data_IF_513254447731
#
_entry.id   IF_513254447731
#
_cell.length_a   1.000
_cell.length_b   1.000
_cell.length_c   1.000
_cell.angle_alpha   90.00
_cell.angle_beta   90.00
_cell.angle_gamma   90.00
#
_symmetry.space_group_name_H-M   'P 1'
#
loop_
_entity.id
_entity.type
_entity.pdbx_description
1 polymer ?
#
# COMPACT_ATOMS: atom_id res chain seq x y z
N UNK A 1 10.24 -4.77 -1.53
CA UNK A 1 10.77 -6.04 -0.99
C UNK A 1 9.34 -6.48 -0.28
N UNK A 2 8.99 -8.02 -0.61
CA UNK A 2 7.81 -8.54 0.49
C UNK A 2 6.79 -8.99 -0.23
N UNK A 3 6.19 -8.19 -0.83
CA UNK A 3 4.98 -8.40 -1.04
C UNK A 3 4.34 -8.35 -2.73
N UNK A 4 4.70 -9.27 -3.36
CA UNK A 4 4.21 -9.25 -4.88
C UNK A 4 3.09 -10.40 -4.86
N UNK A 5 2.23 -10.13 -5.51
CA UNK A 5 0.52 -10.81 -5.68
C UNK A 5 0.23 -10.63 -6.55
N UNK A 6 -0.95 -11.73 -7.13
CA UNK A 6 -1.89 -11.38 -8.16
C UNK A 6 -3.51 -10.62 -7.44
N UNK A 7 -3.86 -9.25 -8.17
CA UNK A 7 -5.22 -9.46 -8.11
C UNK A 7 -6.26 -9.45 -9.11
N UNK A 8 -7.51 -10.15 -8.51
CA UNK A 8 -8.58 -10.91 -9.16
C UNK A 8 -9.13 -9.33 -9.40
N UNK A 9 -9.54 -8.90 -9.73
CA UNK A 9 -10.15 -7.54 -10.29
C UNK A 9 -12.27 -8.35 -10.58
N UNK A 10 -12.44 -8.27 -9.43
CA UNK A 10 -14.07 -8.59 -9.64
C UNK A 10 -14.97 -7.38 -10.18
N UNK A 11 -15.33 -7.38 -11.14
CA UNK A 11 -16.49 -6.54 -11.94
C UNK A 11 -17.69 -6.96 -11.43
N UNK A 12 -17.95 -5.61 -10.19
CA UNK A 12 -19.07 -5.55 -9.44
C UNK A 12 -20.29 -5.99 -10.37
N UNK A 13 -21.31 -6.28 -10.12
CA UNK A 13 -22.70 -7.00 -10.91
C UNK A 13 -24.00 -7.17 -9.47
N UNK A 14 -24.30 -6.24 -9.26
CA UNK A 14 -25.24 -6.17 -7.81
C UNK A 14 -26.50 -7.18 -8.27
N UNK A 15 -26.98 -7.98 -9.33
CA UNK A 15 -27.16 -8.92 -9.57
C UNK A 15 -26.76 -10.16 -9.10
N UNK A 16 -25.12 -10.40 -9.04
CA UNK A 16 -24.74 -11.39 -8.64
C UNK A 16 -25.03 -12.26 -7.49
N UNK A 17 -24.79 -11.16 -6.25
CA UNK A 17 -24.96 -11.64 -4.95
C UNK A 17 -26.43 -11.87 -4.51
N UNK A 18 -27.16 -11.08 -5.09
CA UNK A 18 -29.01 -12.06 -5.47
C UNK A 18 -28.49 -13.03 -5.99
N UNK A 19 -28.31 -13.36 -6.67
CA UNK A 19 -28.17 -14.65 -7.29
C UNK A 19 -28.19 -15.69 -6.26
N UNK A 20 -26.73 -15.84 -6.08
CA UNK A 20 -25.79 -16.37 -5.45
C UNK A 20 -26.84 -16.60 -3.91
N UNK A 21 -27.27 -15.67 -3.25
CA UNK A 21 -27.93 -15.99 -2.09
C UNK A 21 -29.70 -16.72 -2.32
N UNK A 22 -30.47 -16.51 -3.47
CA UNK A 22 -31.35 -17.00 -3.98
C UNK A 22 -31.39 -18.23 -4.36
N UNK A 23 -29.95 -18.64 -4.65
CA UNK A 23 -29.61 -19.99 -5.24
C UNK A 23 -29.27 -20.99 -4.03
N UNK A 24 -28.58 -20.51 -3.47
CA UNK A 24 -28.42 -21.81 -1.49
C UNK A 24 -29.10 -20.85 -0.69
N UNK A 25 -30.00 -21.68 0.00
CA UNK A 25 -31.19 -21.22 0.62
C UNK A 25 -30.09 -20.81 1.82
N UNK A 26 -29.00 -21.86 2.37
CA UNK A 26 -28.52 -22.65 3.40
C UNK A 26 -27.43 -21.01 3.65
N UNK A 27 -26.64 -20.55 2.92
CA UNK A 27 -25.54 -19.72 2.93
C UNK A 27 -26.79 -18.27 3.14
N UNK A 28 -27.68 -18.03 2.47
CA UNK A 28 -28.61 -17.25 2.39
C UNK A 28 -29.16 -16.99 4.29
N UNK A 29 -29.71 -17.94 4.81
CA UNK A 29 -29.57 -17.82 6.14
C UNK A 29 -28.09 -17.45 7.01
N UNK A 30 -27.24 -18.49 6.74
CA UNK A 30 -26.20 -17.60 7.37
C UNK A 30 -25.86 -16.62 7.42
N UNK A 31 -26.14 -15.77 6.28
CA UNK A 31 -25.35 -14.62 5.74
C UNK A 31 -26.17 -13.65 6.39
N UNK A 32 -27.61 -14.08 6.47
CA UNK A 32 -28.72 -12.99 7.22
C UNK A 32 -28.86 -12.82 9.05
N UNK A 33 -28.57 -13.64 9.31
CA UNK A 33 -28.06 -14.16 10.66
C UNK A 33 -27.26 -13.35 11.44
N UNK A 34 -25.64 -13.29 10.94
CA UNK A 34 -24.74 -12.64 10.58
C UNK A 34 -24.12 -11.15 10.38
N UNK A 35 -25.50 -10.99 9.63
CA UNK A 35 -25.27 -9.29 8.70
C UNK A 35 -25.22 -8.31 10.11
N UNK A 36 -24.08 -7.33 9.93
CA UNK A 36 -23.82 -6.42 11.31
C UNK A 36 -22.95 -7.22 12.04
N UNK A 37 -22.43 -8.52 11.74
CA UNK A 37 -20.92 -9.19 12.91
C UNK A 37 -19.98 -9.48 11.53
N UNK A 38 -19.07 -8.22 11.84
CA UNK A 38 -17.81 -8.55 10.95
C UNK A 38 -17.16 -9.30 11.44
N UNK A 39 -16.77 -10.33 10.18
CA UNK A 39 -15.83 -11.32 10.82
C UNK A 39 -14.46 -10.68 10.62
N UNK A 40 -13.45 -11.57 11.64
CA UNK A 40 -11.82 -11.02 11.56
C UNK A 40 -11.06 -11.27 10.60
N UNK A 41 -11.67 -12.83 10.26
CA UNK A 41 -10.89 -13.74 8.80
C UNK A 41 -12.42 -14.30 8.36
N UNK A 42 -12.00 -14.66 7.12
CA UNK A 42 -12.87 -15.29 5.85
C UNK A 42 -12.66 -16.59 6.53
N UNK A 43 -13.26 -17.66 6.43
CA UNK A 43 -13.23 -18.94 6.68
C UNK A 43 -14.17 -20.15 6.02
N UNK A 44 -15.42 -19.44 5.51
CA UNK A 44 -16.37 -19.90 4.59
C UNK A 44 -17.10 -18.79 3.73
N UNK A 45 -17.81 -19.02 2.97
CA UNK A 45 -18.81 -18.12 2.15
C UNK A 45 -19.71 -17.19 2.62
N UNK A 46 -19.92 -17.56 3.67
CA UNK A 46 -21.34 -16.44 4.94
C UNK A 46 -20.11 -15.54 5.12
N UNK A 47 -19.14 -15.68 6.03
CA UNK A 47 -17.79 -14.94 6.17
C UNK A 47 -17.74 -13.79 4.81
N UNK A 48 -17.49 -14.39 3.93
CA UNK A 48 -16.75 -13.19 2.90
C UNK A 48 -17.96 -12.58 2.06
N UNK A 49 -19.34 -13.19 2.39
CA UNK A 49 -20.06 -12.46 1.53
C UNK A 49 -20.47 -10.97 3.06
N UNK A 50 -20.85 -11.31 4.59
CA UNK A 50 -21.27 -10.46 5.33
C UNK A 50 -19.91 -9.49 5.49
N UNK A 51 -18.54 -9.41 5.40
CA UNK A 51 -17.56 -9.04 5.40
C UNK A 51 -17.40 -8.10 3.98
N UNK A 52 -18.24 -8.22 2.99
CA UNK A 52 -18.35 -7.67 1.75
C UNK A 52 -19.53 -7.07 1.69
N UNK A 53 -20.65 -6.95 2.55
CA UNK A 53 -21.72 -6.16 2.61
C UNK A 53 -21.68 -5.22 3.60
N UNK A 54 -20.67 -5.48 4.62
CA UNK A 54 -20.40 -4.32 5.67
C UNK A 54 -19.58 -3.52 4.92
N UNK A 55 -18.95 -4.09 4.40
CA UNK A 55 -17.48 -2.97 3.31
C UNK A 55 -18.73 -1.58 2.50
N UNK A 56 -19.64 -2.62 1.94
CA UNK A 56 -20.41 -2.09 1.27
C UNK A 56 -21.40 -1.05 1.67
N UNK A 57 -21.87 -1.39 2.54
CA UNK A 57 -23.08 -0.43 3.38
C UNK A 57 -22.39 0.88 4.09
N UNK A 58 -21.32 0.92 4.59
CA UNK A 58 -20.49 1.58 5.64
C UNK A 58 -19.90 2.69 4.50
N UNK A 59 -19.50 1.86 3.18
CA UNK A 59 -18.58 2.60 2.39
C UNK A 59 -17.12 2.63 2.26
N UNK A 60 -16.42 1.32 3.36
CA UNK A 60 -15.12 1.49 3.84
C UNK A 60 -14.14 0.86 3.18
N UNK A 61 -13.24 0.86 3.33
CA UNK A 61 -12.33 -0.24 2.50
C UNK A 61 -12.04 -0.65 3.43
N UNK A 62 -12.06 -2.23 3.12
CA UNK A 62 -11.72 -3.40 3.89
C UNK A 62 -11.21 -4.36 3.63
N UNK A 63 -9.76 -5.00 3.99
CA UNK A 63 -9.34 -6.27 3.76
C UNK A 63 -9.54 -7.41 4.68
N UNK A 64 -9.88 -8.61 4.08
CA UNK A 64 -9.88 -9.83 5.40
C UNK A 64 -8.57 -11.11 5.02
N UNK A 65 -7.97 -11.72 5.26
CA UNK A 65 -7.92 -13.05 4.74
C UNK A 65 -8.45 -14.36 5.22
N UNK A 66 -8.72 -14.58 3.50
CA UNK A 66 -9.31 -16.09 3.68
C UNK A 66 -8.18 -17.47 4.29
N UNK A 67 -8.79 -17.89 5.28
CA UNK A 67 -8.07 -19.26 5.78
C UNK A 67 -8.29 -20.59 5.28
N UNK A 68 -9.39 -20.78 4.27
CA UNK A 68 -9.99 -21.90 3.60
C UNK A 68 -9.64 -21.97 2.33
N UNK A 69 -8.63 -22.63 1.74
CA UNK A 69 -8.63 -23.51 0.24
C UNK A 69 -10.30 -23.54 -0.07
N UNK A 70 -11.17 -23.89 0.42
CA UNK A 70 -12.60 -24.01 -0.08
C UNK A 70 -13.25 -22.98 -0.31
N UNK A 71 -13.41 -21.54 0.38
CA UNK A 71 -13.66 -20.25 0.28
C UNK A 71 -13.01 -19.82 -0.95
N UNK A 72 -11.43 -20.06 -0.89
CA UNK A 72 -10.77 -19.91 -2.56
C UNK A 72 -11.17 -20.25 -3.79
N UNK A 73 -11.36 -21.61 -3.97
CA UNK A 73 -12.12 -22.43 -5.01
C UNK A 73 -13.47 -21.64 -5.12
N UNK A 74 -14.30 -21.85 -4.04
CA UNK A 74 -15.55 -20.91 -4.15
C UNK A 74 -15.56 -19.64 -4.44
N UNK A 75 -14.60 -18.56 -4.24
CA UNK A 75 -15.00 -17.22 -5.18
C UNK A 75 -14.10 -17.14 -6.39
N UNK A 76 -12.99 -18.13 -6.94
CA UNK A 76 -12.57 -18.64 -8.24
C UNK A 76 -13.90 -19.01 -8.97
N UNK A 77 -14.75 -19.52 -8.39
CA UNK A 77 -16.26 -20.35 -9.19
C UNK A 77 -17.42 -19.36 -9.32
N UNK A 78 -17.53 -18.73 -8.83
CA UNK A 78 -18.90 -17.72 -8.41
C UNK A 78 -18.53 -16.52 -8.36
N UNK A 79 -17.05 -15.76 -8.85
CA UNK A 79 -17.01 -14.20 -9.17
C UNK A 79 -15.95 -14.72 -10.42
N UNK A 80 -16.39 -13.75 -11.46
CA UNK A 80 -15.58 -13.85 -12.78
C UNK A 80 -14.65 -12.46 -12.44
N UNK A 81 -13.37 -12.67 -12.27
CA UNK A 81 -12.43 -11.93 -12.61
C UNK A 81 -11.19 -11.58 -13.43
N UNK A 82 -10.66 -10.86 -13.96
CA UNK A 82 -9.48 -10.54 -14.42
C UNK A 82 -8.29 -10.36 -13.71
N UNK A 83 -7.38 -11.24 -13.89
CA UNK A 83 -5.76 -11.30 -12.98
C UNK A 83 -4.76 -10.34 -13.94
N UNK A 84 -4.43 -9.05 -12.48
CA UNK A 84 -3.08 -7.68 -12.87
C UNK A 84 -2.47 -8.26 -11.72
N UNK A 85 -1.56 -7.87 -11.89
CA UNK A 85 -0.12 -7.37 -11.03
C UNK A 85 -0.57 -7.13 -9.88
N UNK A 86 -0.69 -6.74 -8.24
CA UNK A 86 -1.11 -6.45 -7.12
C UNK A 86 0.23 -6.76 -6.24
N UNK A 87 -0.37 -5.81 -4.90
CA UNK A 87 0.80 -5.96 -3.62
C UNK A 87 1.94 -4.79 -3.77
N UNK A 88 1.86 -4.05 -3.24
CA UNK A 88 2.70 -3.33 -2.79
C UNK A 88 4.17 -3.37 -3.26
N UNK A 89 4.99 -3.85 -2.89
CA UNK A 89 6.65 -4.35 -3.51
C UNK A 89 6.76 -4.46 -5.15
N UNK A 90 5.75 -5.13 -6.10
CA UNK A 90 5.32 -5.05 -7.50
C UNK A 90 4.52 -3.91 -8.03
N UNK A 91 4.12 -3.34 -7.42
CA UNK A 91 3.62 -2.01 -8.03
C UNK A 91 4.49 -1.10 -7.81
N UNK A 92 5.33 -0.51 -6.67
CA UNK A 92 6.57 0.08 -6.67
C UNK A 92 8.00 -0.44 -7.37
N UNK A 93 8.04 -1.46 -7.85
CA UNK A 93 8.89 -1.88 -8.62
C UNK A 93 8.71 -1.14 -10.13
N UNK A 94 7.56 -1.75 -10.49
CA UNK A 94 7.06 -1.68 -11.84
C UNK A 94 7.05 -0.23 -12.39
N UNK A 95 6.30 0.63 -11.13
CA UNK A 95 6.04 1.72 -11.44
C UNK A 95 7.39 2.90 -11.55
N UNK A 96 8.68 2.48 -10.90
CA UNK A 96 10.18 2.83 -11.40
C UNK A 96 10.80 2.26 -12.48
N UNK A 97 10.62 1.10 -12.75
CA UNK A 97 10.74 0.77 -14.03
C UNK A 97 10.32 0.77 -15.30
N UNK A 98 9.14 1.90 -15.19
CA UNK A 98 8.14 2.27 -16.44
C UNK A 98 8.97 3.45 -16.37
N UNK A 99 9.27 4.68 -15.37
CA UNK A 99 10.07 5.80 -15.18
C UNK A 99 11.64 5.93 -15.58
N UNK A 100 11.76 4.43 -16.14
CA UNK A 100 13.56 4.71 -16.61
C UNK A 100 14.31 4.57 -15.63
N UNK A 101 14.06 3.78 -14.38
CA UNK A 101 15.01 3.56 -13.58
C UNK A 101 16.25 2.44 -13.85
N UNK A 102 17.50 2.56 -14.15
CA UNK A 102 18.04 2.05 -15.03
C UNK A 102 17.65 0.21 -14.40
N UNK A 103 17.75 -0.03 -13.64
CA UNK A 103 17.84 -1.38 -12.99
C UNK A 103 16.84 -1.31 -11.93
N UNK A 104 16.22 -2.22 -11.94
CA UNK A 104 15.32 -2.39 -10.53
C UNK A 104 14.78 -3.88 -10.39
N UNK A 105 15.40 -4.37 -8.83
CA UNK A 105 15.08 -5.40 -8.82
C UNK A 105 13.94 -6.14 -7.99
N UNK A 106 13.20 -6.36 -7.94
CA UNK A 106 11.70 -7.03 -7.65
C UNK A 106 12.22 -8.52 -7.06
N UNK A 107 11.46 -8.80 -5.34
CA UNK A 107 11.36 -9.67 -4.75
C UNK A 107 9.62 -10.06 -5.08
N UNK A 108 9.96 -11.41 -5.48
CA UNK A 108 7.92 -12.47 -5.65
C UNK A 108 8.49 -13.50 -5.16
N UNK A 109 7.55 -13.57 -4.09
CA UNK A 109 7.54 -15.29 -3.59
C UNK A 109 6.57 -15.98 -3.07
N UNK A 110 5.97 -17.38 -3.54
CA UNK A 110 6.63 -17.71 -5.32
C UNK A 110 6.69 -17.10 -5.97
N UNK A 111 7.50 -16.34 -7.15
CA UNK A 111 7.42 -16.62 -8.21
C UNK A 111 6.63 -17.61 -9.38
N UNK A 112 5.35 -17.73 -9.45
CA UNK A 112 4.90 -18.36 -10.11
C UNK A 112 4.57 -17.95 -11.75
N UNK A 113 4.42 -18.86 -12.63
CA UNK A 113 4.42 -18.37 -14.16
C UNK A 113 2.77 -17.26 -13.71
N UNK A 114 2.06 -17.83 -13.72
CA UNK A 114 0.85 -16.47 -13.29
C UNK A 114 0.74 -15.25 -12.83
N UNK A 115 1.89 -15.14 -11.99
CA UNK A 115 2.46 -13.77 -11.46
C UNK A 115 3.37 -13.19 -12.15
N UNK A 116 4.50 -14.02 -12.79
CA UNK A 116 5.15 -13.54 -13.43
C UNK A 116 4.74 -13.34 -14.61
N UNK A 117 3.72 -13.74 -15.50
CA UNK A 117 2.54 -12.86 -16.57
C UNK A 117 2.20 -11.60 -16.70
N UNK A 118 1.92 -11.58 -15.08
CA UNK A 118 1.25 -10.36 -14.91
C UNK A 118 2.32 -9.14 -14.53
N UNK A 119 3.13 -9.28 -14.42
CA UNK A 119 4.56 -8.11 -14.80
C UNK A 119 4.81 -7.92 -16.27
N UNK A 120 4.47 -6.62 -16.30
CA UNK A 120 5.30 -6.03 -17.53
C UNK A 120 6.73 -6.05 -18.12
N UNK A 121 6.46 -6.77 -19.64
CA UNK A 121 7.59 -6.96 -19.91
C UNK A 121 8.60 -5.24 -20.19
N UNK A 122 9.51 -5.45 -19.56
CA UNK A 122 10.60 -4.19 -19.02
C UNK A 122 11.88 -4.89 -18.80
N UNK A 123 12.90 -4.09 -19.78
CA UNK A 123 14.32 -5.09 -19.63
C UNK A 123 14.99 -4.65 -18.39
N UNK A 124 14.77 -3.74 -18.00
CA UNK A 124 15.23 -3.15 -16.46
C UNK A 124 14.56 -3.89 -15.01
N UNK A 125 13.45 -4.26 -15.81
CA UNK A 125 12.62 -5.02 -14.30
C UNK A 125 13.47 -6.54 -14.35
N UNK A 126 13.69 -6.71 -13.05
CA UNK A 126 14.95 -8.07 -12.85
C UNK A 126 14.57 -8.59 -11.50
N UNK A 127 14.34 -10.03 -11.34
CA UNK A 127 13.96 -10.99 -10.10
C UNK A 127 14.83 -11.58 -10.09
N UNK A 128 15.34 -12.38 -8.73
CA UNK A 128 16.16 -13.64 -8.32
C UNK A 128 15.11 -14.98 -8.27
N UNK A 129 15.53 -15.99 -9.05
CA UNK A 129 15.04 -17.42 -8.75
C UNK A 129 15.21 -17.61 -7.47
N UNK A 130 14.40 -18.86 -7.25
CA UNK A 130 14.78 -19.62 -6.07
C UNK A 130 16.09 -20.03 -6.00
N UNK A 131 16.83 -20.79 -6.88
CA UNK A 131 17.91 -20.93 -7.07
C UNK A 131 19.07 -20.01 -7.21
N UNK A 132 18.41 -18.49 -6.95
CA UNK A 132 19.72 -17.68 -6.97
C UNK A 132 19.76 -16.73 -8.51
N UNK A 133 19.40 -17.38 -9.62
CA UNK A 133 19.21 -16.68 -10.55
C UNK A 133 18.96 -15.44 -10.63
N UNK A 134 19.16 -14.29 -11.76
CA UNK A 134 18.76 -12.93 -11.59
C UNK A 134 18.11 -13.00 -13.13
N UNK A 135 17.22 -12.95 -13.47
CA UNK A 135 16.46 -12.68 -14.92
C UNK A 135 15.22 -11.54 -14.93
N UNK A 136 14.43 -11.66 -15.85
CA UNK A 136 13.42 -11.48 -15.84
C UNK A 136 12.41 -12.18 -14.92
N UNK A 137 11.51 -11.65 -14.40
CA UNK A 137 10.00 -12.33 -14.03
C UNK A 137 9.81 -13.80 -14.49
N UNK A 138 9.66 -13.63 -15.65
CA UNK A 138 9.19 -14.63 -17.19
C UNK A 138 9.92 -15.25 -17.02
N UNK A 139 11.11 -15.10 -17.13
CA UNK A 139 12.55 -16.56 -17.65
C UNK A 139 12.73 -17.19 -15.99
N UNK A 140 12.89 -17.12 -15.09
CA UNK A 140 13.22 -17.34 -13.38
C UNK A 140 11.78 -17.62 -12.69
N UNK A 141 10.15 -17.79 -13.29
CA UNK A 141 9.08 -18.21 -12.66
C UNK A 141 9.15 -19.90 -12.78
N UNK A 142 8.99 -20.61 -11.67
CA UNK A 142 8.57 -21.58 -11.56
C UNK A 142 6.84 -21.99 -11.02
N UNK A 143 6.55 -22.99 -11.34
CA UNK A 143 5.49 -23.61 -11.31
C UNK A 143 4.30 -22.84 -11.76
N UNK A 144 2.81 -23.64 -11.85
CA UNK A 144 1.79 -23.20 -12.61
C UNK A 144 0.38 -22.64 -11.57
N UNK A 145 0.65 -22.63 -10.52
CA UNK A 145 -0.37 -22.56 -9.77
C UNK A 145 -0.71 -21.10 -8.92
N UNK A 146 -1.50 -20.81 -8.56
CA UNK A 146 -1.56 -19.48 -8.19
C UNK A 146 -2.01 -19.56 -7.12
N UNK A 147 -0.71 -19.09 -6.26
CA UNK A 147 -0.85 -19.39 -4.71
C UNK A 147 -0.93 -17.94 -4.18
N UNK A 148 -1.10 -17.12 -4.83
CA UNK A 148 -1.59 -15.78 -3.78
C UNK A 148 -1.95 -14.78 -4.58
N UNK A 149 -3.61 -14.77 -4.66
CA UNK A 149 -4.59 -13.72 -4.91
C UNK A 149 -5.27 -12.99 -3.55
N UNK A 150 -5.04 -11.58 -4.30
CA UNK A 150 -6.25 -10.77 -3.52
C UNK A 150 -7.45 -10.49 -4.57
N UNK A 151 -8.56 -10.73 -4.51
CA UNK A 151 -9.75 -10.04 -5.00
C UNK A 151 -10.09 -8.88 -4.84
N UNK A 152 -10.65 -7.89 -5.55
CA UNK A 152 -10.92 -6.74 -5.59
C UNK A 152 -12.04 -6.20 -5.90
N UNK A 153 -13.02 -6.69 -5.21
CA UNK A 153 -14.41 -6.17 -5.11
C UNK A 153 -14.69 -4.45 -5.22
N UNK A 154 -14.24 -4.19 -6.33
CA UNK A 154 -14.94 -2.55 -6.07
C UNK A 154 -15.97 -2.16 -6.50
N UNK A 155 -16.77 -1.09 -5.79
CA UNK A 155 -18.06 -0.83 -5.82
C UNK A 155 -17.58 0.88 -5.82
N UNK A 156 -19.06 1.25 -6.53
CA UNK A 156 -19.39 2.73 -7.04
C UNK A 156 -20.16 3.14 -5.93
N UNK A 157 -20.24 4.75 -5.79
CA UNK A 157 -21.52 5.94 -5.36
C UNK A 157 -22.61 5.10 -5.75
N UNK A 158 -23.59 4.97 -4.98
CA UNK A 158 -24.84 4.88 -5.36
C UNK A 158 -24.95 3.46 -5.97
N UNK A 159 -24.76 2.57 -6.36
CA UNK A 159 -24.53 1.10 -6.33
C UNK A 159 -25.34 0.51 -5.11
N UNK A 160 -25.74 -0.68 -5.80
CA UNK A 160 -27.33 -0.92 -5.13
C UNK A 160 -27.59 -2.32 -5.12
N UNK A 161 -27.74 -3.42 -3.65
CA UNK A 161 -27.95 -4.67 -3.18
C UNK A 161 -29.12 -4.85 -3.07
N UNK A 162 -30.37 -5.75 -3.43
CA UNK A 162 -31.33 -5.99 -3.07
C UNK A 162 -30.78 -7.49 -2.45
N UNK A 163 -31.48 -7.68 -0.95
CA UNK A 163 -31.30 -8.49 0.17
C UNK A 163 -32.60 -8.27 0.68
N UNK A 164 -33.67 -10.18 0.70
CA UNK A 164 -34.64 -9.94 1.43
C UNK A 164 -35.77 -8.73 1.40
N UNK A 165 -36.07 -8.03 0.23
CA UNK A 165 -37.02 -6.92 0.40
C UNK A 165 -36.39 -5.77 0.44
N UNK A 166 -34.79 -5.64 1.02
CA UNK A 166 -34.48 -4.36 1.77
C UNK A 166 -33.54 -4.04 0.43
N UNK A 167 -33.19 -2.92 0.31
CA UNK A 167 -31.67 -2.50 -0.66
C UNK A 167 -30.51 -1.64 -0.05
N UNK A 168 -29.82 -2.17 -0.14
CA UNK A 168 -28.82 -1.56 0.02
C UNK A 168 -27.46 -1.02 -0.54
N UNK A 169 -27.54 0.49 -0.13
CA UNK A 169 -26.88 1.09 -0.92
C UNK A 169 -25.52 1.84 -0.95
N UNK A 170 -24.75 1.92 -1.89
CA UNK A 170 -23.06 2.46 -1.05
C UNK A 170 -23.16 3.92 -0.65
N UNK A 171 -22.31 4.64 -0.09
CA UNK A 171 -22.05 5.88 0.44
C UNK A 171 -21.53 6.78 -0.88
N UNK A 172 -20.88 6.04 -0.97
CA UNK A 172 -19.26 6.43 -1.80
C UNK A 172 -18.63 4.73 -2.57
N UNK A 173 -18.07 5.26 -3.62
CA UNK A 173 -16.89 4.35 -4.01
C UNK A 173 -16.09 3.97 -2.72
N UNK A 174 -15.76 2.82 -3.09
CA UNK A 174 -14.90 2.34 -2.04
C UNK A 174 -14.84 0.96 -2.40
N UNK A 175 -13.89 -0.38 -1.99
CA UNK A 175 -13.13 -2.03 -2.50
C UNK A 175 -13.35 -2.95 -1.39
N UNK A 176 -13.67 -3.65 -1.37
CA UNK A 176 -13.27 -5.08 -0.54
C UNK A 176 -12.45 -5.99 -0.82
N UNK A 177 -11.48 -6.53 -0.04
CA UNK A 177 -10.21 -7.15 -0.46
C UNK A 177 -10.13 -8.29 0.19
N UNK A 178 -10.70 -9.65 0.03
CA UNK A 178 -10.58 -10.75 0.32
C UNK A 178 -9.35 -11.52 0.04
N UNK A 179 -8.20 -11.99 0.53
CA UNK A 179 -7.13 -11.95 0.66
C UNK A 179 -6.62 -13.62 0.48
N UNK A 180 -6.46 -14.50 -0.29
CA UNK A 180 -5.76 -15.42 -0.09
C UNK A 180 -4.26 -15.46 -0.16
N UNK A 181 -3.21 -15.72 0.37
CA UNK A 181 -1.86 -15.79 0.64
C UNK A 181 -1.35 -16.88 1.54
N UNK A 182 -1.86 -18.19 1.10
CA UNK A 182 -1.12 -19.12 1.87
C UNK A 182 0.17 -19.14 2.22
N UNK A 183 0.91 -18.95 0.83
CA UNK A 183 2.64 -19.22 1.04
C UNK A 183 3.82 -18.10 1.17
N UNK A 184 3.46 -16.78 1.16
CA UNK A 184 3.64 -15.44 1.46
C UNK A 184 3.23 -14.76 2.64
N UNK A 185 2.37 -15.14 3.77
CA UNK A 185 1.53 -14.57 4.70
C UNK A 185 2.50 -14.53 6.07
N UNK A 186 4.09 -15.22 5.33
CA UNK A 186 5.03 -15.14 6.73
C UNK A 186 6.30 -14.31 6.27
N UNK A 187 6.32 -13.43 5.25
CA UNK A 187 7.49 -12.92 4.80
C UNK A 187 8.69 -13.98 4.79
N UNK A 188 8.83 -14.90 4.39
CA UNK A 188 9.62 -15.63 4.20
C UNK A 188 10.60 -15.26 2.91
N UNK A 189 11.71 -15.02 3.21
CA UNK A 189 12.84 -14.51 2.41
C UNK A 189 13.36 -15.89 1.39
N UNK A 190 13.16 -16.22 0.39
CA UNK A 190 13.96 -17.74 -0.30
C UNK A 190 15.58 -17.36 0.28
N UNK A 191 16.10 -18.39 0.38
CA UNK A 191 17.69 -18.60 0.61
C UNK A 191 18.34 -18.21 -1.00
N UNK A 192 18.06 -18.14 -1.93
CA UNK A 192 18.80 -18.02 -2.60
C UNK A 192 18.75 -16.72 -3.06
N UNK A 193 17.30 -15.81 -3.14
CA UNK A 193 17.22 -14.97 -3.03
C UNK A 193 18.15 -13.84 -1.84
N UNK A 194 17.93 -14.25 -0.89
CA UNK A 194 18.84 -13.49 0.25
C UNK A 194 20.45 -13.79 -0.15
N UNK A 195 21.21 -14.67 -0.94
CA UNK A 195 22.70 -14.95 -0.91
C UNK A 195 23.10 -13.89 -2.17
N UNK A 196 22.30 -14.17 -3.08
CA UNK A 196 22.51 -13.24 -4.37
C UNK A 196 22.23 -11.84 -4.40
N UNK A 197 20.69 -11.14 -3.41
CA UNK A 197 20.96 -9.91 -3.26
C UNK A 197 22.06 -9.67 -1.98
N UNK A 198 21.98 -9.83 -1.26
CA UNK A 198 22.82 -9.48 -0.32
C UNK A 198 24.90 -9.41 -0.80
N UNK A 199 25.12 -10.41 -1.92
CA UNK A 199 26.25 -10.26 -2.53
C UNK A 199 25.99 -9.30 -3.51
N UNK A 200 25.15 -8.38 -3.82
CA UNK A 200 25.01 -7.72 -4.95
C UNK A 200 24.36 -6.00 -4.70
N UNK A 201 24.31 -5.87 -3.31
CA UNK A 201 23.64 -5.04 -1.93
C UNK A 201 24.45 -3.40 -2.52
N UNK A 202 25.60 -3.95 -2.68
CA UNK A 202 26.17 -2.22 -3.00
C UNK A 202 26.29 -2.02 -4.69
N UNK A 203 25.19 -2.53 -5.11
CA UNK A 203 25.32 -1.91 -6.39
C UNK A 203 23.63 -0.90 -6.50
N UNK A 204 23.33 -0.95 -5.81
CA UNK A 204 21.79 -0.76 -5.03
C UNK A 204 22.03 0.88 -4.54
N UNK A 205 21.46 2.17 -4.94
CA UNK A 205 21.16 3.45 -4.18
C UNK A 205 19.73 2.85 -3.06
N UNK A 206 18.93 2.48 -3.83
CA UNK A 206 17.71 2.69 -2.80
C UNK A 206 16.83 1.03 -2.58
N UNK A 207 16.53 0.84 -1.51
CA UNK A 207 15.58 -0.27 -1.26
C UNK A 207 14.50 0.06 -0.76
N UNK A 208 12.72 -0.06 -1.20
CA UNK A 208 12.07 -0.01 -0.74
C UNK A 208 11.79 -1.52 -0.21
N UNK A 209 10.62 -1.35 1.22
CA UNK A 209 10.16 -2.17 1.69
C UNK A 209 8.99 -2.39 1.73
N UNK A 210 8.41 -3.36 1.77
CA UNK A 210 6.24 -3.02 1.99
C UNK A 210 6.27 -4.34 2.53
N UNK A 211 4.78 -4.59 2.61
CA UNK A 211 4.37 -6.09 2.98
C UNK A 211 3.72 -6.64 4.33
N UNK A 212 4.20 -5.56 5.17
CA UNK A 212 4.08 -6.27 6.94
C UNK A 212 2.92 -5.99 7.19
N UNK A 213 1.34 -6.09 6.61
CA UNK A 213 0.08 -5.45 6.43
C UNK A 213 -0.31 -7.17 6.33
N UNK A 214 0.58 -7.88 5.46
CA UNK A 214 -0.19 -9.42 5.44
C UNK A 214 -0.01 -10.22 6.62
N UNK A 215 0.88 -9.91 7.05
CA UNK A 215 0.93 -10.56 8.48
C UNK A 215 -0.20 -11.08 9.65
N UNK A 216 -0.10 -11.89 10.23
CA UNK A 216 -1.00 -12.04 11.51
C UNK A 216 -0.43 -12.59 12.76
N UNK A 217 -0.90 -11.48 13.73
CA UNK A 217 -0.60 -11.90 15.01
C UNK A 217 0.08 -13.00 15.52
N UNK A 218 -0.68 -14.02 15.25
CA UNK A 218 -0.35 -15.52 15.73
C UNK A 218 -1.08 -16.28 14.32
N UNK A 219 -0.19 -17.31 13.80
CA UNK A 219 -0.68 -18.38 13.35
C UNK A 219 -1.46 -19.67 13.88
N UNK A 220 -2.08 -20.23 13.06
CA UNK A 220 -2.74 -21.57 13.89
C UNK A 220 -0.98 -22.82 13.97
N UNK A 221 -0.04 -22.51 13.64
CA UNK A 221 0.91 -23.36 13.92
C UNK A 221 1.34 -23.05 15.03
N UNK A 222 1.03 -22.16 15.81
CA UNK A 222 1.51 -21.68 17.16
C UNK A 222 2.96 -19.85 16.87
N UNK A 223 2.85 -19.95 15.13
CA UNK A 223 4.16 -19.37 15.01
C UNK A 223 3.86 -17.60 15.54
N UNK A 224 3.91 -16.95 15.62
CA UNK A 224 3.84 -15.54 15.61
C UNK A 224 4.48 -14.30 14.98
N UNK A 225 4.16 -13.49 14.86
CA UNK A 225 4.36 -12.03 13.85
C UNK A 225 5.84 -11.87 14.33
N UNK A 226 6.51 -11.79 15.41
CA UNK A 226 7.71 -11.17 15.70
C UNK A 226 8.80 -12.42 15.38
N UNK A 227 8.00 -13.87 15.48
CA UNK A 227 9.24 -14.65 14.69
C UNK A 227 9.38 -14.65 12.94
N UNK A 228 8.31 -13.81 12.65
CA UNK A 228 8.31 -13.57 10.99
C UNK A 228 9.29 -12.02 10.82
N UNK A 229 9.02 -11.15 11.64
CA UNK A 229 9.71 -9.65 11.75
C UNK A 229 11.38 -9.68 12.04
N UNK A 230 11.39 -10.56 12.93
CA UNK A 230 12.91 -10.51 13.32
C UNK A 230 13.73 -10.70 12.91
N UNK A 231 13.46 -12.04 11.97
CA UNK A 231 14.66 -12.57 10.60
C UNK A 231 14.71 -11.33 9.45
N UNK A 232 13.76 -11.10 9.30
CA UNK A 232 13.31 -9.83 8.23
C UNK A 232 14.31 -8.00 9.03
N UNK A 233 14.16 -8.18 9.97
CA UNK A 233 15.21 -6.93 10.71
C UNK A 233 16.43 -7.45 10.16
N UNK A 234 16.57 -8.74 11.27
CA UNK A 234 18.32 -8.88 11.08
C UNK A 234 18.94 -9.11 8.99
N UNK A 235 18.09 -9.46 8.66
CA UNK A 235 18.43 -9.37 7.27
C UNK A 235 18.36 -8.14 6.28
N UNK A 236 18.08 -7.35 7.36
CA UNK A 236 18.05 -5.85 5.97
C UNK A 236 19.34 -5.19 7.37
N UNK A 237 19.81 -5.87 8.52
CA UNK A 237 20.71 -4.82 8.89
C UNK A 237 21.91 -5.56 8.28
N UNK A 238 22.10 -6.54 8.03
CA UNK A 238 23.32 -7.49 7.19
C UNK A 238 23.30 -6.65 5.73
N UNK A 239 22.23 -6.17 5.00
CA UNK A 239 21.80 -5.36 3.63
C UNK A 239 22.87 -3.94 4.36
N UNK A 240 22.68 -3.57 4.36
CA UNK A 240 22.84 -1.96 5.38
C UNK A 240 24.55 -2.13 6.05
N UNK A 241 24.57 -3.28 6.61
CA UNK A 241 25.94 -3.14 6.62
C UNK A 241 26.58 -3.85 5.23
N UNK A 242 26.29 -4.06 4.79
CA UNK A 242 26.61 -4.52 3.35
C UNK A 242 26.84 -3.30 1.86
N UNK A 243 26.07 -2.88 2.66
CA UNK A 243 25.53 -1.10 1.44
C UNK A 243 25.17 -0.29 2.48
N UNK A 244 26.37 0.62 2.86
CA UNK A 244 25.70 1.76 3.97
C UNK A 244 25.37 2.91 3.27
N UNK A 245 25.24 2.79 1.87
CA UNK A 245 25.14 4.09 1.33
C UNK A 245 23.43 3.87 0.78
N UNK A 246 23.04 2.50 0.70
CA UNK A 246 21.82 2.47 0.19
C UNK A 246 20.83 3.04 0.91
N UNK A 247 19.89 4.06 0.60
CA UNK A 247 18.93 4.51 1.64
C UNK A 247 17.66 3.63 1.51
N UNK A 248 17.07 3.62 2.54
CA UNK A 248 15.60 2.49 2.99
C UNK A 248 14.73 3.00 3.32
N UNK A 249 13.51 2.65 2.17
CA UNK A 249 11.77 3.55 2.50
C UNK A 249 11.70 2.00 2.85
N UNK A 250 10.40 2.58 3.77
CA UNK A 250 9.31 1.56 4.41
C UNK A 250 7.95 1.84 3.68
N UNK A 251 6.96 1.34 2.94
CA UNK A 251 5.74 2.19 3.01
C UNK A 251 4.54 1.21 3.80
N UNK A 252 3.99 1.55 4.87
CA UNK A 252 3.73 1.20 6.01
C UNK A 252 2.07 0.62 5.50
N UNK A 253 1.57 0.94 4.84
CA UNK A 253 0.07 0.35 4.57
C UNK A 253 -0.60 -0.15 5.75
N UNK A 254 -1.90 -0.39 5.61
CA UNK A 254 -2.70 -0.89 7.07
C UNK A 254 -2.45 -1.93 7.49
N UNK A 255 -2.14 -1.95 8.70
CA UNK A 255 -1.64 -2.89 9.80
C UNK A 255 -2.68 -3.29 10.42
N UNK A 256 -3.23 -4.30 10.27
CA UNK A 256 -4.48 -4.63 11.29
C UNK A 256 -4.00 -5.44 12.52
N UNK A 257 -3.39 -5.96 12.73
CA UNK A 257 -2.41 -6.66 14.06
C UNK A 257 -1.58 -6.04 14.68
N UNK A 258 -1.75 -5.97 16.01
CA UNK A 258 -1.47 -5.35 16.88
C UNK A 258 0.38 -5.21 17.29
N UNK A 259 0.17 -7.11 17.43
CA UNK A 259 1.30 -7.36 17.96
C UNK A 259 2.57 -7.00 16.48
N UNK A 260 1.79 -7.52 15.07
CA UNK A 260 2.39 -7.16 14.04
C UNK A 260 3.03 -5.39 14.24
N UNK A 261 2.19 -4.54 14.14
CA UNK A 261 2.70 -3.20 14.49
C UNK A 261 3.66 -2.92 15.55
N UNK A 262 3.55 -3.46 16.65
CA UNK A 262 4.43 -3.44 17.67
C UNK A 262 6.05 -4.30 17.11
N UNK A 263 6.15 -4.90 16.41
CA UNK A 263 7.27 -5.63 16.02
C UNK A 263 7.84 -5.14 14.85
N UNK A 264 6.95 -4.18 14.14
CA UNK A 264 7.38 -3.37 12.86
C UNK A 264 7.94 -1.99 13.54
N UNK A 265 7.44 -1.68 14.19
CA UNK A 265 7.80 -0.38 15.41
C UNK A 265 8.98 -0.40 16.11
N UNK A 266 9.11 -1.52 17.19
CA UNK A 266 10.48 -2.26 17.55
C UNK A 266 11.80 -2.51 16.58
N UNK A 267 11.38 -3.40 15.72
CA UNK A 267 12.44 -4.33 15.00
C UNK A 267 12.71 -3.31 13.26
N UNK A 268 11.89 -2.80 12.93
CA UNK A 268 11.77 -2.58 10.99
C UNK A 268 11.71 -0.89 11.00
N UNK A 269 11.24 0.08 11.88
CA UNK A 269 11.16 1.33 11.65
C UNK A 269 12.86 1.75 12.03
N UNK A 270 13.34 1.59 12.98
CA UNK A 270 14.66 1.56 13.48
C UNK A 270 15.98 2.21 12.19
N UNK A 271 14.97 0.93 11.41
CA UNK A 271 16.09 0.78 9.93
C UNK A 271 15.95 1.22 9.08
N UNK A 272 14.73 1.81 9.07
CA UNK A 272 14.61 2.75 7.91
C UNK A 272 14.98 4.50 7.93
N UNK A 273 15.30 4.80 6.58
CA UNK A 273 15.38 6.48 6.40
C UNK A 273 14.07 7.03 6.33
N UNK A 274 13.28 6.32 5.60
CA UNK A 274 12.32 7.09 5.65
C UNK A 274 11.06 6.01 5.47
N UNK A 275 9.80 6.74 5.68
CA UNK A 275 8.31 6.17 5.67
C UNK A 275 7.39 6.58 4.81
N UNK A 276 6.35 5.82 4.74
CA UNK A 276 5.22 6.39 3.77
C UNK A 276 3.73 5.48 4.04
N UNK A 277 2.76 6.80 4.38
CA UNK A 277 2.05 6.53 4.90
C UNK A 277 0.63 7.45 4.78
N UNK A 278 -0.74 7.03 4.71
CA UNK A 278 -1.96 8.35 4.86
C UNK A 278 -2.17 8.60 6.09
N UNK A 279 -3.17 9.09 5.77
CA UNK A 279 -3.90 10.14 7.14
C UNK A 279 -4.43 9.04 7.98
N UNK A 280 -5.03 7.39 7.30
CA UNK A 280 -5.76 6.78 8.18
C UNK A 280 -4.33 5.61 9.17
N UNK A 281 -3.48 5.89 8.46
CA UNK A 281 -2.56 4.97 8.59
C UNK A 281 -1.47 5.60 9.41
N UNK A 282 -1.54 6.80 9.16
CA UNK A 282 -1.03 7.58 10.43
C UNK A 282 -1.57 7.90 11.98
N UNK A 283 -2.99 8.10 11.98
CA UNK A 283 -3.60 7.50 13.10
C UNK A 283 -4.11 6.66 13.84
N UNK A 284 -3.26 5.35 13.23
CA UNK A 284 -3.28 3.72 13.41
C UNK A 284 -1.86 3.85 14.20
N UNK A 285 -0.96 4.82 13.72
CA UNK A 285 0.63 4.60 14.42
C UNK A 285 0.86 5.46 15.64
N UNK A 286 -0.30 6.46 15.37
CA UNK A 286 0.05 8.04 16.60
C UNK A 286 -0.92 6.96 17.77
N UNK A 287 -1.76 5.68 17.69
CA UNK A 287 -2.56 4.90 18.42
C UNK A 287 -1.19 4.22 19.80
N UNK A 288 -0.61 3.35 18.20
CA UNK A 288 0.41 1.99 18.76
C UNK A 288 1.57 3.13 19.57
N UNK A 289 1.98 4.42 18.99
CA UNK A 289 2.95 4.75 20.29
C UNK A 289 2.08 5.66 21.72
N UNK A 290 1.28 5.38 21.86
CA UNK A 290 0.38 5.90 23.07
C UNK A 290 -0.65 7.68 22.93
N UNK A 291 -0.47 8.23 21.55
CA UNK A 291 -1.15 9.26 21.45
C UNK A 291 -2.20 9.07 20.98
N UNK A 292 -3.29 8.28 21.12
CA UNK A 292 -4.72 7.94 21.48
C UNK A 292 -5.49 9.39 20.92
N UNK A 293 -5.17 10.50 21.40
CA UNK A 293 -6.34 11.79 21.61
C UNK A 293 -5.61 12.46 20.14
N UNK A 294 -4.49 12.46 19.98
CA UNK A 294 -3.99 13.17 18.45
C UNK A 294 -4.46 12.33 17.09
N UNK A 295 -4.30 11.27 17.50
CA UNK A 295 -4.62 10.02 16.61
C UNK A 295 -6.28 10.28 16.07
N UNK A 296 -6.94 10.55 17.34
CA UNK A 296 -8.44 11.04 16.96
C UNK A 296 -9.20 12.32 16.69
N UNK A 297 -8.12 13.37 16.54
CA UNK A 297 -8.09 14.74 16.18
C UNK A 297 -7.64 14.42 14.46
N UNK A 298 -6.64 13.72 14.11
CA UNK A 298 -6.65 13.19 12.66
C UNK A 298 -7.64 12.38 11.99
N UNK A 299 -8.17 11.57 12.54
CA UNK A 299 -9.20 10.71 12.04
C UNK A 299 -10.23 11.63 11.95
N UNK A 300 -10.70 12.16 12.59
CA UNK A 300 -12.38 12.84 12.44
C UNK A 300 -12.19 14.07 11.90
N UNK A 301 -11.41 15.00 12.14
CA UNK A 301 -11.34 16.04 11.27
C UNK A 301 -10.08 16.20 10.16
N UNK A 302 -9.74 15.14 10.04
CA UNK A 302 -8.19 15.36 9.11
C UNK A 302 -7.88 16.67 8.83
N UNK A 303 -7.80 17.65 9.97
CA UNK A 303 -7.21 19.01 9.21
C UNK A 303 -5.75 18.92 9.26
N UNK A 304 -4.79 19.76 8.52
CA UNK A 304 -3.76 20.03 8.06
C UNK A 304 -2.71 19.78 9.16
N UNK A 305 -3.54 20.76 10.32
CA UNK A 305 -2.83 21.13 11.61
C UNK A 305 -2.85 19.96 12.29
N UNK A 306 -3.63 19.12 12.68
CA UNK A 306 -3.95 17.57 13.40
C UNK A 306 -2.74 16.61 12.69
N UNK A 307 -2.61 16.46 11.54
CA UNK A 307 -1.72 15.57 10.94
C UNK A 307 -0.06 16.15 10.90
N UNK A 308 -0.10 17.15 10.53
CA UNK A 308 1.35 17.59 11.07
C UNK A 308 1.90 17.69 12.47
N UNK A 309 1.01 18.33 13.26
CA UNK A 309 0.92 17.51 14.69
C UNK A 309 1.59 16.19 14.91
N UNK A 310 1.11 15.14 14.44
CA UNK A 310 1.00 13.83 14.14
C UNK A 310 2.53 13.55 13.53
N UNK A 311 2.35 13.79 12.26
CA UNK A 311 4.29 13.79 12.26
C UNK A 311 4.95 14.17 12.40
N UNK A 312 4.78 15.32 13.42
CA UNK A 312 6.45 15.22 14.69
C UNK A 312 6.05 14.39 15.84
N UNK A 313 4.66 13.88 16.01
CA UNK A 313 5.08 12.96 17.08
C UNK A 313 5.66 11.92 16.70
N UNK A 314 5.08 11.58 15.83
CA UNK A 314 5.42 9.93 14.93
C UNK A 314 6.88 10.44 14.93
N UNK A 315 7.50 11.28 14.09
CA UNK A 315 8.86 11.07 14.07
C UNK A 315 10.18 11.48 15.32
N UNK A 316 9.20 12.22 16.47
CA UNK A 316 9.54 12.22 17.49
C UNK A 316 9.87 10.67 18.37
N UNK A 317 8.64 10.32 17.90
CA UNK A 317 8.66 8.85 18.42
C UNK A 317 9.62 7.52 18.55
N UNK A 318 9.62 7.57 16.59
CA UNK A 318 10.38 6.41 15.77
C UNK A 318 11.52 6.94 15.62
N UNK A 319 12.07 8.18 15.54
CA UNK A 319 13.39 8.75 15.18
C UNK A 319 13.33 8.50 13.77
N UNK A 320 12.64 7.68 12.87
CA UNK A 320 12.60 8.23 11.51
C UNK A 320 13.12 9.53 10.64
N UNK A 321 14.48 9.72 9.96
CA UNK A 321 14.74 10.65 9.46
C UNK A 321 13.46 11.65 8.44
N UNK A 322 13.28 10.99 7.22
CA UNK A 322 11.84 11.00 6.88
C UNK A 322 10.45 10.42 6.75
N UNK A 323 9.82 11.02 6.77
CA UNK A 323 8.27 10.51 6.99
C UNK A 323 7.70 11.41 5.40
N UNK A 324 7.01 10.82 4.25
CA UNK A 324 6.12 10.74 3.44
C UNK A 324 4.81 11.02 3.76
N UNK A 325 3.86 11.66 3.90
CA UNK A 325 2.25 11.35 3.67
C UNK A 325 2.04 11.72 2.67
N UNK A 326 1.20 10.95 2.21
CA UNK A 326 0.30 11.05 0.75
C UNK A 326 -0.86 11.06 1.09
N UNK A 327 -1.83 12.44 1.47
CA UNK A 327 -3.05 12.72 1.78
C UNK A 327 -3.60 12.70 0.50
N UNK A 328 -5.34 12.80 0.48
CA UNK A 328 -5.90 12.93 -0.58
C UNK A 328 -6.25 14.67 -0.98
N UNK A 329 -5.59 15.30 -1.93
CA UNK A 329 -5.29 16.77 -2.28
C UNK A 329 -3.83 16.94 -2.25
N UNK A 330 -3.09 16.81 -1.41
CA UNK A 330 -1.80 17.16 -0.64
C UNK A 330 -0.91 16.44 -0.58
N UNK A 331 0.67 15.89 -0.90
CA UNK A 331 1.23 15.25 -0.31
C UNK A 331 1.98 16.35 0.77
N UNK A 332 2.86 15.17 1.91
CA UNK A 332 3.46 16.33 2.79
C UNK A 332 4.77 15.71 3.11
N UNK A 333 5.74 16.24 3.35
CA UNK A 333 7.31 15.26 3.96
C UNK A 333 7.72 16.05 4.93
N UNK A 334 7.91 15.43 5.78
CA UNK A 334 8.32 15.90 7.38
C UNK A 334 9.93 15.20 7.62
N UNK A 335 11.41 15.99 7.28
CA UNK A 335 12.33 15.49 7.20
C UNK A 335 13.25 16.24 8.12
N UNK A 336 14.37 15.34 8.84
CA UNK A 336 15.68 15.97 9.04
C UNK A 336 16.43 16.98 7.80
N UNK A 337 17.36 17.43 8.67
CA UNK A 337 17.97 18.35 7.76
C UNK A 337 19.01 17.43 6.80
N UNK A 338 19.23 17.05 7.00
CA UNK A 338 19.94 15.47 6.82
C UNK A 338 19.42 14.73 5.46
N UNK A 339 18.04 14.28 5.58
CA UNK A 339 17.65 13.53 4.98
C UNK A 339 17.02 13.91 3.58
N UNK A 340 17.62 14.71 3.03
CA UNK A 340 17.35 15.34 1.49
C UNK A 340 17.30 17.24 1.73
N UNK A 341 17.28 17.52 0.34
CA UNK A 341 17.37 19.12 0.68
C UNK A 341 15.89 19.45 0.23
N UNK A 342 15.45 20.22 0.90
CA UNK A 342 14.05 20.80 0.59
C UNK A 342 13.67 20.95 -0.80
N UNK A 343 14.51 21.48 -1.79
CA UNK A 343 13.80 21.45 -3.31
C UNK A 343 14.32 19.88 -3.79
N UNK A 344 15.05 18.81 -3.25
CA UNK A 344 14.88 17.95 -3.36
C UNK A 344 13.50 16.87 -3.56
N UNK A 345 13.46 17.31 -2.18
CA UNK A 345 12.03 17.01 -1.58
C UNK A 345 10.47 16.88 -2.46
N UNK A 346 10.41 18.69 -2.67
CA UNK A 346 9.74 19.63 -3.29
C UNK A 346 9.25 18.77 -5.05
N UNK A 347 10.57 18.61 -5.31
CA UNK A 347 10.71 18.01 -6.61
C UNK A 347 10.20 16.34 -7.14
N UNK A 348 10.62 15.96 -5.93
CA UNK A 348 10.61 14.37 -5.64
C UNK A 348 8.80 14.15 -5.64
N UNK A 349 8.50 15.11 -4.76
CA UNK A 349 6.29 14.91 -4.16
C UNK A 349 5.88 15.77 -5.81
N UNK A 350 5.97 16.44 -6.19
CA UNK A 350 5.97 17.04 -7.68
C UNK A 350 5.60 15.55 -8.68
N UNK A 351 6.98 15.03 -9.05
CA UNK A 351 7.11 13.71 -9.87
C UNK A 351 6.08 12.94 -9.07
N UNK A 352 5.85 12.51 -8.26
CA UNK A 352 4.97 11.76 -7.27
C UNK A 352 3.51 12.18 -7.67
N UNK A 353 3.09 13.36 -7.35
CA UNK A 353 1.46 13.51 -7.89
C UNK A 353 1.62 13.31 -9.16
N UNK A 354 2.61 13.96 -10.19
CA UNK A 354 2.06 13.65 -11.77
C UNK A 354 1.67 12.25 -11.93
N UNK A 355 3.09 11.35 -11.44
CA UNK A 355 2.94 9.58 -11.94
C UNK A 355 1.29 9.35 -11.49
N UNK A 356 1.33 9.57 -10.05
CA UNK A 356 -0.32 9.36 -9.70
C UNK A 356 -1.49 9.55 -10.57
N UNK A 357 -1.30 10.91 -11.23
CA UNK A 357 -2.23 11.15 -12.10
C UNK A 357 -2.17 10.34 -13.57
N UNK A 358 -1.18 10.05 -13.93
CA UNK A 358 -1.02 8.93 -15.11
C UNK A 358 -1.60 7.65 -14.94
N UNK A 359 -1.33 7.32 -13.58
CA UNK A 359 -1.77 5.88 -13.14
C UNK A 359 -3.31 6.15 -13.32
N UNK A 360 -3.92 6.82 -12.11
CA UNK A 360 -5.36 6.99 -12.10
C UNK A 360 -5.95 7.35 -13.35
N UNK A 361 -5.82 7.89 -14.35
CA UNK A 361 -5.82 8.35 -15.53
C UNK A 361 -6.23 7.38 -16.71
N UNK A 362 -5.13 6.52 -16.53
CA UNK A 362 -5.06 5.09 -17.62
C UNK A 362 -5.03 4.31 -17.03
N UNK A 363 -5.21 3.64 -15.83
CA UNK A 363 -5.20 2.46 -14.86
C UNK A 363 -3.83 1.55 -15.26
N UNK A 364 -2.92 1.88 -15.55
CA UNK A 364 -1.46 1.85 -15.85
C UNK A 364 -0.25 2.46 -14.79
N UNK A 365 1.08 1.52 -14.85
CA UNK A 365 2.14 2.39 -14.29
C UNK A 365 2.44 3.44 -15.08
N UNK A 366 3.24 4.70 -14.80
CA UNK A 366 3.08 5.75 -15.39
C UNK A 366 4.31 5.32 -15.99
N UNK A 367 4.58 6.30 -17.36
CA UNK A 367 5.93 5.91 -17.99
C UNK A 367 6.48 7.62 -17.78
N UNK A 368 8.05 7.09 -18.41
CA UNK A 368 8.67 8.47 -18.55
C UNK A 368 8.15 9.92 -19.08
N UNK A 369 7.43 9.33 -20.04
CA UNK A 369 7.05 10.27 -21.04
C UNK A 369 5.72 11.16 -21.43
N UNK A 370 5.20 10.38 -20.35
CA UNK A 370 3.88 10.83 -19.62
C UNK A 370 3.71 11.54 -18.26
N UNK A 371 4.81 11.19 -17.73
CA UNK A 371 4.49 11.95 -16.28
C UNK A 371 3.36 13.35 -16.66
N UNK A 372 4.56 14.57 -16.89
CA UNK A 372 3.86 15.57 -17.61
C UNK A 372 2.40 15.67 -18.86
N UNK A 373 2.07 14.58 -19.08
CA UNK A 373 0.72 14.66 -19.88
C UNK A 373 -0.33 15.06 -19.31
N UNK A 374 -0.47 15.41 -18.06
CA UNK A 374 -1.76 16.01 -17.26
C UNK A 374 -1.32 16.92 -16.41
N UNK A 375 -0.46 18.04 -16.23
CA UNK A 375 -0.19 18.83 -15.66
C UNK A 375 -0.83 20.05 -15.93
N UNK A 376 -1.94 20.37 -17.33
CA UNK A 376 -2.84 21.32 -16.82
C UNK A 376 -4.18 21.06 -16.65
N UNK A 377 -4.34 19.63 -15.42
CA UNK A 377 -5.49 19.35 -14.84
C UNK A 377 -5.34 20.39 -13.42
N UNK A 378 -6.49 21.30 -13.02
CA UNK A 378 -6.36 22.14 -11.84
C UNK A 378 -5.76 21.21 -10.86
N UNK A 379 -4.87 21.85 -9.87
CA UNK A 379 -4.78 22.07 -8.61
C UNK A 379 -5.39 21.83 -7.45
N UNK A 380 -5.90 21.28 -6.75
CA UNK A 380 -6.71 21.47 -5.50
C UNK A 380 -7.11 22.76 -5.04
N UNK A 381 -7.92 23.22 -4.81
CA UNK A 381 -8.22 24.23 -4.36
C UNK A 381 -7.68 24.26 -2.69
N UNK A 382 -8.61 23.42 -2.16
CA UNK A 382 -8.49 22.90 -0.48
C UNK A 382 -6.82 22.29 0.08
N UNK A 383 -6.31 22.27 -1.35
CA UNK A 383 -4.73 22.17 -0.78
C UNK A 383 -3.80 23.83 -0.69
N UNK A 384 -4.30 24.69 -0.85
CA UNK A 384 -4.01 26.00 -0.87
C UNK A 384 -4.29 26.65 0.49
N UNK A 385 -5.76 26.20 0.69
CA UNK A 385 -6.13 26.25 1.83
C UNK A 385 -5.17 25.85 2.97
N UNK A 386 -5.04 24.52 3.06
CA UNK A 386 -4.42 23.52 3.41
C UNK A 386 -2.84 24.41 4.30
N UNK A 387 -2.17 24.72 2.67
CA UNK A 387 -1.23 25.38 2.85
C UNK A 387 -1.31 26.62 3.86
N UNK A 388 -2.29 27.63 3.60
CA UNK A 388 -2.82 29.49 4.74
C UNK A 388 -2.89 28.87 5.66
N UNK A 389 -3.59 27.69 6.24
CA UNK A 389 -3.88 27.11 7.52
C UNK A 389 -2.37 26.46 8.14
N UNK A 390 -1.18 26.22 7.78
CA UNK A 390 -0.14 25.72 8.04
C UNK A 390 0.94 26.94 7.70
N UNK A 391 0.95 27.64 7.09
CA UNK A 391 1.39 28.66 7.16
C UNK A 391 2.26 29.15 8.55
N UNK A 392 1.77 29.85 9.57
CA UNK A 392 1.78 30.11 10.89
C UNK A 392 2.99 28.82 11.53
N UNK A 393 2.36 27.55 11.97
CA UNK A 393 3.32 26.51 12.13
C UNK A 393 4.78 26.22 11.63
N UNK A 394 4.28 26.35 9.86
CA UNK A 394 5.34 26.11 9.03
C UNK A 394 6.85 27.24 8.94
N UNK A 395 7.00 27.99 9.78
CA UNK A 395 7.67 29.20 10.64
C UNK A 395 8.54 29.98 9.48
N UNK A 396 8.11 29.45 8.01
CA UNK A 396 8.81 30.39 7.16
C UNK A 396 8.14 31.49 6.56
N UNK A 397 8.23 32.64 6.17
CA UNK A 397 7.20 33.66 5.69
C UNK A 397 6.42 33.25 4.17
N UNK A 398 7.02 32.57 3.36
CA UNK A 398 6.82 31.97 2.17
C UNK A 398 6.45 30.70 1.82
N UNK A 399 5.94 29.88 3.15
CA UNK A 399 5.31 28.95 3.14
C UNK A 399 4.06 28.60 2.26
N UNK A 400 3.43 29.68 2.49
CA UNK A 400 1.96 29.36 1.61
C UNK A 400 2.33 29.65 0.18
N UNK A 401 3.64 30.21 -0.33
CA UNK A 401 3.62 29.75 -1.64
C UNK A 401 4.54 29.56 -2.07
N UNK A 402 5.79 28.69 -1.70
CA UNK A 402 6.18 27.96 -1.99
C UNK A 402 6.22 26.24 -1.48
N UNK A 403 5.61 26.19 -0.47
CA UNK A 403 5.48 24.82 0.57
C UNK A 403 7.01 24.36 0.87
N UNK A 404 7.48 24.99 1.07
CA UNK A 404 8.47 24.56 1.60
C UNK A 404 8.82 25.54 3.27
N UNK A 405 8.93 25.07 4.24
CA UNK A 405 9.62 25.65 5.56
C UNK A 405 9.97 24.64 6.66
N UNK A 406 9.98 24.71 7.75
CA UNK A 406 10.10 24.43 8.98
C UNK A 406 9.42 23.68 10.04
N UNK A 407 9.19 22.51 10.20
CA UNK A 407 7.97 22.08 11.83
C UNK A 407 8.91 21.13 12.64
N UNK A 408 8.94 21.15 14.39
CA UNK A 408 9.58 20.35 15.25
C UNK A 408 11.38 20.86 14.86
N UNK A 409 11.80 21.70 14.23
CA UNK A 409 13.60 21.38 13.61
C UNK A 409 13.58 20.80 12.48
N UNK A 410 12.51 19.47 11.89
CA UNK A 410 13.15 19.89 10.51
C UNK A 410 11.91 20.10 9.26
N UNK A 411 12.47 20.18 8.13
CA UNK A 411 12.37 20.54 6.83
C UNK A 411 11.01 20.31 6.47
N UNK A 412 10.09 20.74 6.14
CA UNK A 412 8.43 20.85 6.01
C UNK A 412 8.31 21.13 4.75
N UNK A 413 7.65 20.15 3.67
CA UNK A 413 7.28 20.20 2.05
C UNK A 413 5.93 19.89 1.84
N UNK A 414 5.72 20.73 1.48
CA UNK A 414 3.94 20.34 1.27
C UNK A 414 4.20 20.46 -0.32
N UNK A 415 3.22 19.90 -1.36
CA UNK A 415 2.88 20.04 -2.46
C UNK A 415 1.42 19.41 -2.95
N UNK A 416 0.58 20.66 -3.42
CA UNK A 416 -0.76 20.55 -3.47
C UNK A 416 -0.80 19.25 -5.10
N UNK A 417 -1.82 18.39 -5.16
CA UNK A 417 -1.71 17.20 -6.11
C UNK A 417 -3.08 17.74 -7.17
N UNK A 418 -3.57 16.90 -8.08
CA UNK A 418 -4.39 16.88 -8.92
C UNK A 418 -4.97 15.66 -8.59
N UNK A 419 -6.36 16.24 -9.00
CA UNK A 419 -7.54 15.10 -8.23
C UNK A 419 -8.15 14.56 -9.69
N UNK A 420 -8.19 13.23 -10.12
CA UNK A 420 -8.66 12.63 -11.26
C UNK A 420 -10.22 12.49 -10.59
N UNK A 421 -11.29 12.68 -11.28
CA UNK A 421 -12.31 12.55 -10.54
C UNK A 421 -13.23 11.37 -10.33
N UNK A 422 -12.84 10.76 -11.76
CA UNK A 422 -13.00 9.09 -12.47
C UNK A 422 -12.12 8.42 -12.88
N UNK A 423 -11.16 8.30 -11.62
CA UNK A 423 -10.12 7.39 -11.87
C UNK A 423 -10.52 5.83 -12.69
N UNK A 424 -9.64 5.57 -13.47
CA UNK A 424 -9.60 4.25 -14.46
C UNK A 424 -9.27 3.08 -13.24
N UNK A 425 -8.14 3.26 -12.22
CA UNK A 425 -7.87 2.65 -11.03
C UNK A 425 -7.49 3.31 -9.71
N UNK A 426 -7.92 2.99 -8.53
CA UNK A 426 -7.34 3.26 -7.65
C UNK A 426 -6.51 2.64 -6.95
N UNK A 427 -6.85 1.15 -7.00
CA UNK A 427 -4.87 0.61 -6.22
C UNK A 427 -4.08 0.65 -6.74
N UNK A 428 -3.01 0.91 -5.90
CA UNK A 428 -1.77 1.14 -6.41
C UNK A 428 -1.35 2.56 -6.25
N UNK A 429 -2.12 3.44 -6.13
CA UNK A 429 -1.84 5.02 -6.17
C UNK A 429 -0.94 5.31 -4.78
N UNK A 430 -0.79 5.13 -3.36
CA UNK A 430 -0.31 5.33 -2.50
C UNK A 430 1.82 4.50 -2.93
N UNK A 431 1.25 3.38 -3.64
CA UNK A 431 2.97 2.81 -4.30
C UNK A 431 3.57 3.30 -5.40
N UNK A 432 2.71 3.98 -6.32
CA UNK A 432 3.25 5.07 -7.02
C UNK A 432 3.75 6.26 -6.47
N UNK A 433 3.20 6.68 -5.78
CA UNK A 433 3.40 8.26 -5.08
C UNK A 433 4.57 7.81 -4.36
N UNK A 434 4.61 7.20 -3.36
CA UNK A 434 5.59 6.66 -2.88
C UNK A 434 7.01 6.31 -3.49
N UNK A 435 7.22 5.46 -4.69
CA UNK A 435 8.22 5.16 -5.27
C UNK A 435 8.53 6.02 -5.93
N UNK A 436 7.80 6.90 -6.90
CA UNK A 436 8.59 7.70 -7.70
C UNK A 436 8.63 8.99 -6.48
N UNK A 437 8.51 9.60 -5.48
CA UNK A 437 8.57 10.34 -5.15
C UNK A 437 9.87 10.35 -4.51
N UNK A 438 10.08 9.18 -3.77
CA UNK A 438 11.17 8.94 -3.41
C UNK A 438 12.18 9.13 -3.91
N UNK A 439 12.33 8.05 -5.51
CA UNK A 439 13.80 8.27 -6.21
C UNK A 439 13.95 9.23 -7.09
N UNK A 440 12.80 10.29 -7.11
CA UNK A 440 12.92 11.39 -7.87
C UNK A 440 13.65 13.21 -7.34
N UNK A 441 13.75 12.68 -5.87
CA UNK A 441 14.75 13.64 -4.95
C UNK A 441 15.98 13.27 -5.86
N UNK A 442 16.02 14.52 -6.29
CA UNK A 442 17.79 14.76 -6.28
C UNK A 442 18.36 15.19 -5.06
N UNK A 443 19.44 15.06 -4.90
CA UNK A 443 20.54 15.14 -4.04
C UNK A 443 20.67 17.02 -3.28
#
# INVERSE_FOLDING_TARGET
MFHSVLDGMVRFQPGRIERILSTDRRLHEEVRERVGTLPDEITSPADLLVAFLESFRNGQALQRMIRSEAVFKWVSEHFGYELTLGGTSANMAVTVASLGVPRVLVYANPLTKPLAQAFPSLPNLLTIGPDGTVGSPRDVAQGDDVFAIHWIFEYQKDDTIRIDGQTLTAPRANRFIPSWNPANNQLRLAPGFKATFLKDADRFSHLLVSGFHILSDRYPDGTTAQECIVPVADYLRLVRTRAPHMRVHCELASIAGKIVRKGVLDHILPQMDSIGLNEVELATWLEEIGAGELAGNVRDQNAPEAILAGLNKLADATGVPRIHLHNFGYYMVLAEKTAGSPEGIRQGLACGACAAVVRAKTGRPPRSDEVTSFVDLPLRAEAFDAMRTLAPSAKTPDFALTGVGTSGGRNLVFVPTRIVERPARTVGLGDTISASAWLAEGD
#
